data_IF_313536082775
#
_entry.id   IF_313536082775
#
_cell.length_a   1.000
_cell.length_b   1.000
_cell.length_c   1.000
_cell.angle_alpha   90.00
_cell.angle_beta   90.00
_cell.angle_gamma   90.00
#
_symmetry.space_group_name_H-M   'P 1'
#
loop_
_entity.id
_entity.type
_entity.pdbx_description
1 polymer ?
#
# COMPACT_ATOMS: atom_id res chain seq x y z
N UNK A 1 31.68 1.75 7.13
CA UNK A 1 30.96 1.65 8.43
C UNK A 1 30.29 2.32 9.30
N UNK A 2 29.24 2.85 8.94
CA UNK A 2 28.50 4.30 8.95
C UNK A 2 26.96 3.70 9.60
N UNK A 3 26.51 3.21 10.85
CA UNK A 3 25.23 3.03 11.53
C UNK A 3 24.39 4.61 10.65
N UNK A 4 23.49 4.12 10.18
CA UNK A 4 22.44 5.18 9.47
C UNK A 4 21.08 4.55 10.47
N UNK A 5 21.59 5.49 11.91
CA UNK A 5 20.22 5.24 12.54
C UNK A 5 19.14 5.08 12.24
N UNK A 6 17.87 4.05 12.37
CA UNK A 6 16.82 3.71 12.04
C UNK A 6 16.01 5.06 12.29
N UNK A 7 16.21 6.09 12.23
CA UNK A 7 15.18 7.52 12.84
C UNK A 7 13.56 6.65 12.13
N UNK A 8 13.37 6.11 13.41
CA UNK A 8 11.78 5.56 13.58
C UNK A 8 11.59 6.85 14.43
N UNK A 9 11.36 8.18 14.20
CA UNK A 9 10.27 9.38 14.71
C UNK A 9 9.12 9.25 14.67
N UNK A 10 9.19 8.29 15.67
CA UNK A 10 7.70 7.87 16.14
C UNK A 10 6.87 8.79 16.45
N UNK A 11 6.60 10.16 15.48
CA UNK A 11 5.69 11.04 16.01
C UNK A 11 4.89 11.24 16.70
N UNK A 12 4.96 11.62 18.24
CA UNK A 12 3.89 11.83 18.72
C UNK A 12 2.47 12.16 18.52
N UNK A 13 2.48 13.13 17.82
CA UNK A 13 1.08 13.20 16.83
C UNK A 13 0.34 11.97 16.27
N UNK A 14 1.25 11.42 15.55
CA UNK A 14 0.57 10.12 14.70
C UNK A 14 -0.04 8.92 16.26
N UNK A 15 0.45 8.93 17.10
CA UNK A 15 0.37 8.22 18.39
C UNK A 15 -0.56 8.56 19.29
N UNK A 16 -0.83 9.97 19.62
CA UNK A 16 -1.92 10.55 19.47
C UNK A 16 -2.86 10.92 19.09
N UNK A 17 -3.36 11.32 17.64
CA UNK A 17 -4.17 10.61 16.57
C UNK A 17 -4.74 9.59 16.80
N UNK A 18 -3.62 7.96 16.62
CA UNK A 18 -3.88 7.18 17.02
C UNK A 18 -4.92 6.60 18.10
N UNK A 19 -4.47 7.00 19.25
CA UNK A 19 -5.02 7.13 20.58
C UNK A 19 -6.37 7.37 20.46
N UNK A 20 -6.37 8.90 19.95
CA UNK A 20 -7.60 9.57 19.78
C UNK A 20 -8.93 9.19 18.93
N UNK A 21 -8.45 7.88 17.77
CA UNK A 21 -8.83 6.79 17.00
C UNK A 21 -9.36 5.96 17.63
N UNK A 22 -8.82 5.13 18.98
CA UNK A 22 -9.00 3.93 19.47
C UNK A 22 -10.30 4.87 20.46
N UNK A 23 -9.81 5.37 21.06
CA UNK A 23 -11.16 6.43 22.04
C UNK A 23 -12.15 6.86 21.28
N UNK A 24 -12.21 7.00 20.39
CA UNK A 24 -13.79 7.73 19.32
C UNK A 24 -14.27 6.18 18.77
N UNK A 25 -13.20 5.30 18.15
CA UNK A 25 -13.62 3.99 18.06
C UNK A 25 -14.35 2.73 19.57
N UNK A 26 -13.68 2.70 20.33
CA UNK A 26 -13.98 2.89 21.76
C UNK A 26 -15.39 3.31 22.27
N UNK A 27 -15.92 4.33 21.93
CA UNK A 27 -16.98 5.33 21.79
C UNK A 27 -17.97 5.09 21.35
N UNK A 28 -17.50 5.11 20.17
CA UNK A 28 -18.49 4.33 18.99
C UNK A 28 -19.06 3.12 19.82
N UNK A 29 -18.01 2.21 19.72
CA UNK A 29 -18.28 0.75 20.27
C UNK A 29 -19.69 0.69 21.28
N UNK A 30 -18.93 1.82 22.18
CA UNK A 30 -20.13 1.72 23.69
C UNK A 30 -21.55 2.45 23.17
N UNK A 31 -21.30 3.08 22.16
CA UNK A 31 -22.95 4.03 21.80
C UNK A 31 -23.61 3.18 20.93
N UNK A 32 -22.98 2.29 20.03
CA UNK A 32 -23.64 1.57 18.76
C UNK A 32 -23.74 0.25 18.89
N UNK A 33 -23.24 -0.33 19.72
CA UNK A 33 -23.33 -1.94 20.17
C UNK A 33 -22.87 -2.64 19.30
N UNK A 34 -22.28 -2.06 17.66
CA UNK A 34 -21.33 -2.73 16.84
C UNK A 34 -20.41 -2.91 16.78
N UNK A 35 -19.84 -4.17 17.03
CA UNK A 35 -17.97 -4.29 17.15
C UNK A 35 -17.33 -4.18 16.19
N UNK A 36 -18.21 -3.91 14.61
CA UNK A 36 -17.16 -3.43 13.18
C UNK A 36 -16.70 -2.12 13.36
N UNK A 37 -17.25 -1.34 14.02
CA UNK A 37 -16.92 -0.03 13.79
C UNK A 37 -15.49 0.42 14.78
N UNK A 38 -15.29 0.05 15.65
CA UNK A 38 -14.42 0.22 16.49
C UNK A 38 -13.06 -0.62 15.62
N UNK A 39 -13.04 -1.28 15.05
CA UNK A 39 -12.09 -1.42 13.79
C UNK A 39 -12.00 -1.09 12.27
N UNK A 40 -13.24 -0.99 11.80
CA UNK A 40 -13.41 -0.45 10.45
C UNK A 40 -12.73 0.95 10.25
N UNK A 41 -13.12 2.03 11.49
CA UNK A 41 -12.51 3.54 11.68
C UNK A 41 -11.20 3.84 11.63
N UNK A 42 -10.58 3.19 12.52
CA UNK A 42 -9.04 3.22 12.78
C UNK A 42 -8.70 3.01 11.60
N UNK A 43 -8.77 2.01 10.99
CA UNK A 43 -8.07 1.65 9.51
C UNK A 43 -8.70 2.16 8.05
N UNK A 44 -9.31 2.31 8.24
CA UNK A 44 -10.49 3.49 6.63
C UNK A 44 -9.52 4.88 7.46
N UNK A 45 -8.97 5.11 8.41
CA UNK A 45 -8.44 6.82 8.78
C UNK A 45 -6.80 6.72 8.52
N UNK A 46 -6.32 5.11 8.59
CA UNK A 46 -5.28 5.11 7.87
C UNK A 46 -5.01 5.41 6.48
N UNK A 47 -5.55 4.81 5.86
CA UNK A 47 -6.00 4.81 4.46
C UNK A 47 -6.55 6.24 4.01
N UNK A 48 -7.04 6.94 4.84
CA UNK A 48 -7.21 8.71 4.94
C UNK A 48 -6.84 9.46 3.83
N UNK A 49 -5.50 9.52 4.42
CA UNK A 49 -4.31 10.33 4.12
C UNK A 49 -4.19 10.25 2.55
N UNK A 50 -3.83 8.68 2.08
CA UNK A 50 -3.63 8.33 0.54
C UNK A 50 -4.64 8.68 -0.39
N UNK A 51 -5.99 8.48 0.43
CA UNK A 51 -7.37 9.20 -0.70
C UNK A 51 -7.69 9.97 -1.06
N UNK A 52 -7.09 10.73 0.50
CA UNK A 52 -7.36 12.29 0.17
C UNK A 52 -5.84 13.07 -1.21
N UNK A 53 -4.76 12.60 -1.35
CA UNK A 53 -3.99 12.28 -2.11
C UNK A 53 -4.35 12.12 -3.35
N UNK A 54 -4.72 11.18 -3.47
CA UNK A 54 -5.36 10.46 -5.09
C UNK A 54 -6.47 11.14 -5.10
N UNK A 55 -7.31 11.87 -4.59
CA UNK A 55 -8.50 12.56 -4.90
C UNK A 55 -7.87 14.02 -5.00
N UNK A 56 -6.79 14.44 -4.83
CA UNK A 56 -5.80 15.71 -4.83
C UNK A 56 -4.93 15.49 -6.32
N UNK A 57 -4.49 14.52 -6.61
CA UNK A 57 -3.35 13.94 -7.60
C UNK A 57 -4.52 13.95 -9.29
N UNK A 58 -6.00 13.69 -8.80
CA UNK A 58 -7.01 13.41 -9.97
C UNK A 58 -7.17 15.08 -10.49
N UNK A 59 -7.12 15.90 -9.65
CA UNK A 59 -6.86 17.40 -9.55
C UNK A 59 -6.07 18.44 -10.23
N UNK A 60 -5.42 17.89 -9.59
CA UNK A 60 -3.69 18.81 -9.58
C UNK A 60 -3.01 18.63 -10.53
N UNK A 61 -2.80 17.59 -11.55
CA UNK A 61 -1.85 17.25 -12.58
C UNK A 61 -2.21 17.61 -13.83
N UNK A 62 -1.43 18.14 -14.55
CA UNK A 62 -2.32 18.57 -15.46
C UNK A 62 -2.06 17.73 -16.87
N UNK A 63 -1.62 16.32 -17.07
CA UNK A 63 -1.67 15.29 -17.53
C UNK A 63 -2.81 14.33 -17.30
N UNK A 64 -3.78 14.25 -17.83
CA UNK A 64 -5.29 13.64 -17.38
C UNK A 64 -4.89 12.20 -17.37
N UNK A 65 -3.76 11.91 -18.13
CA UNK A 65 -3.38 10.25 -17.91
C UNK A 65 -2.51 9.74 -16.68
N UNK A 66 -1.70 10.74 -16.48
CA UNK A 66 -0.89 10.82 -15.44
C UNK A 66 -1.32 10.93 -13.93
N UNK A 67 -2.53 11.75 -14.01
CA UNK A 67 -3.63 11.90 -13.16
C UNK A 67 -4.15 11.16 -12.64
N UNK A 68 -4.98 10.21 -13.99
CA UNK A 68 -5.67 9.07 -13.60
C UNK A 68 -4.78 7.80 -13.00
N UNK A 69 -3.85 7.40 -13.49
CA UNK A 69 -2.77 6.39 -13.12
C UNK A 69 -1.70 6.60 -11.71
N UNK A 70 -1.63 7.62 -11.89
CA UNK A 70 -1.17 8.13 -10.62
C UNK A 70 -2.01 7.97 -8.92
N UNK A 71 -3.75 8.68 -9.37
CA UNK A 71 -4.66 8.98 -8.23
C UNK A 71 -4.96 7.14 -7.96
N UNK A 72 -5.05 6.30 -9.11
CA UNK A 72 -5.61 4.77 -8.70
C UNK A 72 -4.65 4.53 -7.64
N UNK A 73 -3.58 4.20 -8.46
CA UNK A 73 -2.18 3.67 -7.71
C UNK A 73 -2.08 4.35 -5.93
N UNK A 74 -2.50 5.61 -6.07
CA UNK A 74 -2.67 6.28 -4.67
C UNK A 74 -3.86 5.64 -3.84
N UNK A 75 -4.98 5.21 -4.28
CA UNK A 75 -5.95 4.98 -4.27
C UNK A 75 -5.95 3.44 -3.98
N UNK A 76 -5.25 2.46 -4.18
CA UNK A 76 -4.67 1.41 -3.98
C UNK A 76 -3.91 1.10 -3.09
N UNK A 77 -3.00 2.23 -2.45
CA UNK A 77 -2.34 2.70 -1.85
C UNK A 77 -3.09 2.74 -0.31
N UNK A 78 -3.59 3.21 -0.30
CA UNK A 78 -5.29 3.58 0.75
C UNK A 78 -5.83 2.44 1.09
N UNK A 79 -6.25 1.58 0.58
CA UNK A 79 -6.42 0.32 0.48
C UNK A 79 -5.56 -0.89 1.17
N UNK A 80 -4.24 -0.69 0.78
CA UNK A 80 -3.21 -1.53 1.07
C UNK A 80 -2.50 -1.31 2.89
N UNK A 81 -2.88 0.25 3.43
CA UNK A 81 -2.91 0.60 4.66
C UNK A 81 -3.75 0.25 5.69
N UNK A 82 -4.61 0.17 4.65
CA UNK A 82 -6.13 -0.04 5.90
C UNK A 82 -5.59 -1.64 6.06
N UNK A 83 -5.33 -2.64 5.00
CA UNK A 83 -4.92 -4.08 5.28
C UNK A 83 -3.74 -3.90 6.20
N UNK A 84 -2.86 -3.41 6.37
CA UNK A 84 -1.93 -3.69 6.91
C UNK A 84 -2.06 -3.06 8.34
N UNK A 85 -2.93 -2.33 8.51
CA UNK A 85 -3.47 -1.93 9.79
C UNK A 85 -4.78 -2.94 10.42
N UNK A 86 -5.41 -3.70 9.57
CA UNK A 86 -6.38 -4.83 9.72
C UNK A 86 -5.56 -6.11 9.88
N UNK A 87 -4.26 -6.13 9.21
CA UNK A 87 -3.11 -7.47 9.93
C UNK A 87 -2.14 -7.18 11.36
N UNK A 88 -2.07 -6.10 11.13
CA UNK A 88 -1.61 -5.97 12.56
C UNK A 88 -2.81 -5.97 13.65
N UNK A 89 -3.65 -5.44 14.02
CA UNK A 89 -4.80 -6.09 14.63
C UNK A 89 -5.20 -7.47 14.81
N UNK A 90 -4.83 -8.30 13.39
CA UNK A 90 -4.90 -9.81 13.69
C UNK A 90 -4.03 -10.31 14.82
N UNK A 91 -3.07 -9.91 14.47
CA UNK A 91 -1.15 -10.13 15.23
C UNK A 91 -1.74 -9.64 16.85
N UNK A 92 -2.26 -8.58 16.79
CA UNK A 92 -2.16 -8.11 18.14
C UNK A 92 -3.10 -9.48 19.26
N UNK A 93 -4.28 -9.46 18.15
CA UNK A 93 -5.61 -10.44 18.62
C UNK A 93 -5.26 -12.17 18.96
N UNK A 94 -3.97 -12.40 18.31
CA UNK A 94 -3.50 -13.30 18.32
C UNK A 94 -2.45 -13.84 19.37
N UNK A 95 -1.83 -12.37 19.82
CA UNK A 95 -0.64 -12.61 20.72
C UNK A 95 -1.66 -12.50 22.20
N UNK A 96 -2.46 -11.66 22.02
CA UNK A 96 -2.98 -11.72 23.46
C UNK A 96 -4.07 -12.96 23.60
N UNK A 97 -4.46 -13.50 22.54
CA UNK A 97 -5.01 -15.13 22.98
C UNK A 97 -3.97 -16.14 23.42
N UNK A 98 -2.89 -15.78 22.41
CA UNK A 98 -1.75 -16.92 23.49
C UNK A 98 -1.53 -16.57 24.66
N UNK A 99 -1.54 -15.16 25.34
CA UNK A 99 -1.05 -14.90 26.36
C UNK A 99 -2.21 -14.84 27.58
N UNK A 100 -3.30 -14.84 27.29
CA UNK A 100 -4.30 -14.66 28.29
C UNK A 100 -5.44 -16.46 28.21
N UNK A 101 -4.81 -16.96 27.13
CA UNK A 101 -5.89 -18.08 26.97
C UNK A 101 -7.16 -18.16 26.50
N UNK A 102 -7.43 -16.88 26.19
CA UNK A 102 -8.82 -16.72 25.89
C UNK A 102 -9.31 -16.66 24.32
N UNK A 103 -9.89 -17.28 23.14
CA UNK A 103 -10.25 -17.13 22.53
C UNK A 103 -10.73 -15.91 22.28
N UNK A 104 -10.55 -14.98 21.14
CA UNK A 104 -10.82 -13.69 20.68
C UNK A 104 -12.55 -14.16 20.27
N UNK A 105 -13.21 -13.50 21.00
CA UNK A 105 -15.28 -13.31 20.21
C UNK A 105 -15.00 -13.24 18.86
N UNK A 106 -15.65 -14.65 18.49
CA UNK A 106 -15.68 -15.18 16.97
C UNK A 106 -16.20 -13.51 16.13
N UNK A 107 -17.20 -12.87 16.27
CA UNK A 107 -17.85 -11.76 15.40
C UNK A 107 -16.48 -10.85 15.41
N UNK A 108 -15.82 -9.98 16.46
CA UNK A 108 -14.35 -9.34 16.42
C UNK A 108 -13.60 -9.62 15.05
N UNK A 109 -13.38 -10.88 15.39
CA UNK A 109 -12.22 -11.80 14.64
C UNK A 109 -12.81 -11.73 13.17
N UNK A 110 -13.99 -11.96 13.18
CA UNK A 110 -14.32 -12.20 11.57
C UNK A 110 -14.32 -10.99 11.20
N UNK A 111 -14.74 -9.77 11.97
CA UNK A 111 -15.31 -7.89 11.11
C UNK A 111 -13.47 -7.73 10.92
N UNK A 112 -12.31 -8.12 11.56
CA UNK A 112 -10.99 -7.69 11.24
C UNK A 112 -10.47 -8.85 10.10
N UNK A 113 -10.92 -10.10 9.81
CA UNK A 113 -11.02 -10.66 8.95
C UNK A 113 -11.38 -10.46 7.21
N UNK A 114 -12.48 -9.51 7.66
CA UNK A 114 -13.35 -9.60 6.63
C UNK A 114 -12.59 -8.01 5.88
N UNK A 115 -12.43 -7.24 7.07
CA UNK A 115 -11.56 -5.91 6.61
C UNK A 115 -10.52 -5.94 5.95
N UNK A 116 -9.49 -7.20 6.51
CA UNK A 116 -8.51 -7.35 6.04
C UNK A 116 -8.08 -7.58 4.56
N UNK A 117 -9.19 -8.85 4.39
CA UNK A 117 -9.83 -9.61 3.42
C UNK A 117 -9.84 -8.77 2.09
N UNK A 118 -10.78 -7.79 2.10
CA UNK A 118 -11.54 -6.47 1.43
C UNK A 118 -10.19 -5.91 0.99
N UNK A 119 -9.64 -4.97 1.87
CA UNK A 119 -8.73 -4.04 1.72
C UNK A 119 -7.65 -5.03 0.75
N UNK A 120 -7.05 -6.33 0.83
CA UNK A 120 -5.78 -7.10 -0.03
C UNK A 120 -6.82 -7.22 -1.02
N UNK A 121 -7.93 -7.92 -1.42
CA UNK A 121 -8.49 -7.87 -2.66
C UNK A 121 -8.71 -6.47 -3.41
N UNK A 122 -9.37 -6.04 -2.95
CA UNK A 122 -9.12 -4.09 -3.45
C UNK A 122 -7.77 -3.61 -3.89
N UNK A 123 -6.95 -3.51 -2.75
CA UNK A 123 -5.43 -3.30 -3.50
C UNK A 123 -5.00 -4.10 -4.40
N UNK A 124 -5.24 -5.32 -4.28
CA UNK A 124 -4.69 -6.43 -5.42
C UNK A 124 -5.77 -6.00 -7.21
N UNK A 125 -6.79 -6.18 -7.00
CA UNK A 125 -7.17 -5.11 -8.31
C UNK A 125 -7.11 -4.41 -8.75
N UNK A 126 -7.06 -3.17 -7.75
CA UNK A 126 -6.71 -1.59 -8.09
C UNK A 126 -4.84 -1.27 -8.61
N UNK A 127 -4.62 -2.23 -7.99
CA UNK A 127 -3.11 -2.12 -8.40
C UNK A 127 -2.41 -2.61 -9.64
N UNK A 128 -3.88 -3.71 -9.84
CA UNK A 128 -2.64 -4.27 -11.40
C UNK A 128 -3.39 -3.34 -12.50
N UNK A 129 -4.69 -3.06 -12.29
CA UNK A 129 -5.17 -2.46 -13.01
C UNK A 129 -4.86 -0.93 -13.58
N UNK A 130 -3.97 -0.27 -11.98
CA UNK A 130 -3.39 0.82 -12.20
C UNK A 130 -1.56 0.15 -12.79
N UNK A 131 -1.13 -0.70 -12.75
CA UNK A 131 0.08 -1.08 -13.20
C UNK A 131 -0.40 -1.89 -14.49
N UNK A 132 -1.44 -1.87 -15.04
CA UNK A 132 -1.86 -2.00 -16.65
C UNK A 132 -1.87 -0.76 -17.25
N UNK A 133 -2.67 0.07 -16.41
CA UNK A 133 -2.72 1.16 -17.48
C UNK A 133 -1.20 1.89 -17.33
N UNK A 134 -0.56 1.66 -16.30
CA UNK A 134 1.34 2.63 -16.33
C UNK A 134 2.20 2.04 -17.35
N UNK A 135 1.88 0.35 -17.76
CA UNK A 135 2.75 0.01 -18.75
C UNK A 135 1.80 0.56 -20.14
N UNK A 136 0.94 0.29 -20.35
CA UNK A 136 -0.22 0.43 -21.54
C UNK A 136 0.17 2.37 -21.79
N UNK A 137 0.46 3.48 -20.39
CA UNK A 137 0.53 4.53 -21.21
C UNK A 137 2.21 4.58 -21.08
N UNK A 138 3.39 3.80 -20.74
CA UNK A 138 4.46 4.48 -20.35
C UNK A 138 4.76 5.38 -19.37
N UNK A 139 4.39 5.23 -18.34
CA UNK A 139 4.28 6.06 -17.35
C UNK A 139 5.10 5.72 -16.04
N UNK A 140 6.28 5.85 -16.13
CA UNK A 140 6.96 5.84 -14.45
C UNK A 140 6.46 6.73 -13.50
N UNK A 141 6.15 5.56 -12.61
CA UNK A 141 5.27 6.56 -10.91
C UNK A 141 6.45 6.47 -9.85
N UNK A 142 6.45 7.72 -9.19
CA UNK A 142 6.83 7.55 -7.99
C UNK A 142 5.89 8.34 -6.66
N UNK A 143 5.64 7.37 -5.74
CA UNK A 143 4.72 7.62 -4.74
C UNK A 143 5.41 8.01 -3.61
N UNK A 144 5.28 8.73 -2.98
CA UNK A 144 5.48 9.11 -1.48
C UNK A 144 4.97 9.79 -0.60
N UNK A 145 4.81 9.67 0.71
CA UNK A 145 3.77 10.77 1.49
C UNK A 145 3.70 11.46 1.51
N UNK A 146 4.90 12.67 0.59
CA UNK A 146 4.83 14.04 0.76
C UNK A 146 4.72 14.52 -0.65
N UNK A 147 3.86 13.91 -1.60
CA UNK A 147 3.78 13.71 -3.15
C UNK A 147 2.80 15.16 -3.21
N UNK A 148 1.89 15.55 -2.00
CA UNK A 148 1.05 16.89 -2.39
C UNK A 148 2.04 17.76 -2.27
N UNK A 149 3.47 18.05 -1.20
CA UNK A 149 4.06 19.00 -1.25
C UNK A 149 4.93 19.10 -2.55
N UNK A 150 5.68 18.17 -2.63
CA UNK A 150 6.70 18.28 -3.95
C UNK A 150 6.16 18.17 -4.86
N UNK A 151 5.10 17.82 -5.51
CA UNK A 151 4.19 18.54 -6.76
C UNK A 151 3.74 20.05 -6.98
N UNK A 152 3.20 20.11 -5.56
CA UNK A 152 2.69 21.49 -5.59
C UNK A 152 4.50 22.11 -6.08
N UNK A 153 5.22 22.22 -5.48
CA UNK A 153 6.19 22.95 -5.85
C UNK A 153 6.82 22.81 -7.38
N UNK A 154 6.75 21.45 -7.76
CA UNK A 154 6.86 21.36 -9.60
C UNK A 154 5.97 22.17 -9.80
N UNK A 155 4.34 22.04 -9.68
CA UNK A 155 3.98 22.45 -10.73
C UNK A 155 3.51 24.22 -10.35
N UNK A 156 4.33 24.82 -9.58
CA UNK A 156 4.86 26.16 -9.53
C UNK A 156 5.87 26.23 -10.16
N UNK A 157 7.01 25.35 -10.54
CA UNK A 157 8.08 25.91 -11.33
C UNK A 157 9.37 25.81 -10.71
N UNK A 158 8.71 25.45 -9.32
CA UNK A 158 10.04 24.96 -8.81
C UNK A 158 11.21 23.68 -9.07
N UNK A 159 12.49 23.80 -9.17
CA UNK A 159 12.91 22.26 -9.70
C UNK A 159 13.10 21.44 -8.48
N UNK A 160 12.95 20.18 -9.28
CA UNK A 160 12.13 18.74 -8.70
C UNK A 160 13.89 18.43 -7.93
N UNK A 161 15.28 18.92 -8.17
CA UNK A 161 16.01 18.74 -7.72
C UNK A 161 16.60 17.97 -6.42
N UNK A 162 15.98 19.12 -5.70
CA UNK A 162 15.88 18.57 -4.10
C UNK A 162 15.03 18.21 -3.07
N UNK A 163 14.98 16.96 -3.91
CA UNK A 163 13.86 16.27 -3.31
C UNK A 163 14.99 14.75 -2.85
N UNK A 164 14.59 14.89 -1.35
CA UNK A 164 15.63 13.56 -1.45
C UNK A 164 14.67 12.42 -1.86
N UNK A 165 15.86 11.15 -2.42
CA UNK A 165 15.34 10.03 -2.61
C UNK A 165 14.91 9.05 -1.61
N UNK A 166 13.18 9.32 -1.72
CA UNK A 166 12.91 8.29 -0.71
C UNK A 166 12.04 7.06 -1.30
N UNK A 167 11.83 5.99 -0.15
CA UNK A 167 10.94 4.72 -0.41
C UNK A 167 10.06 4.97 -1.28
N UNK A 168 9.83 4.83 -2.56
CA UNK A 168 8.59 4.37 -3.18
C UNK A 168 7.50 3.62 -2.66
N UNK A 169 6.54 4.08 -2.33
CA UNK A 169 4.98 3.16 -1.65
C UNK A 169 4.61 2.56 -2.92
N UNK A 170 4.58 3.12 -3.87
CA UNK A 170 4.28 2.03 -4.88
C UNK A 170 4.77 0.70 -5.03
N UNK A 171 5.68 0.08 -4.62
CA UNK A 171 6.66 -1.07 -4.10
C UNK A 171 5.43 -2.12 -3.42
N UNK A 172 4.98 -1.57 -2.41
CA UNK A 172 3.82 -2.34 -1.57
C UNK A 172 3.00 -3.32 -2.24
N UNK A 173 2.50 -1.54 -2.71
CA UNK A 173 1.10 -2.17 -4.23
C UNK A 173 1.09 -3.01 -4.78
N UNK A 174 2.12 -3.36 -5.84
CA UNK A 174 2.27 -3.72 -7.05
C UNK A 174 2.81 -5.19 -6.33
N UNK A 175 3.73 -5.83 -5.02
CA UNK A 175 3.96 -7.19 -4.58
C UNK A 175 2.71 -7.38 -4.38
N UNK A 176 1.98 -6.24 -3.69
CA UNK A 176 0.96 -7.42 -3.35
C UNK A 176 -0.19 -7.71 -4.17
N UNK A 177 -0.50 -6.79 -5.30
CA UNK A 177 -0.71 -6.78 -6.64
C UNK A 177 -0.72 -8.39 -7.25
N UNK A 178 0.66 -8.45 -7.44
CA UNK A 178 1.14 -9.97 -7.63
C UNK A 178 1.10 -11.24 -6.86
N UNK A 179 1.18 -10.56 -5.78
CA UNK A 179 1.12 -12.14 -4.61
C UNK A 179 -0.29 -12.51 -4.28
N UNK A 180 -1.33 -11.58 -4.43
CA UNK A 180 -2.68 -12.10 -3.94
C UNK A 180 -3.56 -13.14 -5.00
N UNK A 181 -2.96 -13.14 -6.32
CA UNK A 181 -3.59 -13.63 -7.33
C UNK A 181 -3.09 -14.64 -7.40
N UNK A 182 -1.67 -14.89 -7.70
CA UNK A 182 -0.78 -15.78 -7.20
C UNK A 182 -1.34 -17.08 -5.88
N UNK A 183 -1.05 -16.41 -4.98
CA UNK A 183 -1.58 -17.09 -3.34
C UNK A 183 -3.07 -17.60 -3.90
N UNK A 184 -4.20 -16.96 -4.42
CA UNK A 184 -5.29 -17.17 -4.38
C UNK A 184 -5.05 -18.56 -5.64
N UNK A 185 -4.46 -18.58 -6.83
CA UNK A 185 -4.45 -19.78 -7.63
C UNK A 185 -3.51 -20.83 -6.70
N UNK A 186 -2.54 -21.10 -6.02
CA UNK A 186 -2.11 -21.62 -5.54
C UNK A 186 -2.66 -22.38 -4.50
N UNK A 187 -3.67 -21.58 -3.71
CA UNK A 187 -4.44 -22.34 -2.79
C UNK A 187 -5.40 -23.30 -3.49
N UNK A 188 -6.14 -22.58 -5.06
CA UNK A 188 -6.99 -23.54 -6.01
C UNK A 188 -6.30 -24.47 -5.84
N UNK A 189 -5.16 -24.43 -6.60
CA UNK A 189 -4.26 -25.63 -6.79
C UNK A 189 -4.47 -26.53 -5.48
N UNK A 190 -4.27 -26.72 -4.50
CA UNK A 190 -3.85 -27.51 -2.97
C UNK A 190 -4.93 -27.63 -2.85
N UNK A 191 -6.30 -27.21 -2.82
CA UNK A 191 -7.31 -27.89 -2.61
C UNK A 191 -7.64 -29.32 -3.07
N UNK A 192 -7.07 -29.77 -4.00
CA UNK A 192 -7.29 -31.10 -4.79
C UNK A 192 -6.09 -31.87 -3.60
N UNK A 193 -6.58 -33.07 -3.64
CA UNK A 193 -5.69 -33.87 -3.25
C UNK A 193 -4.49 -34.16 -3.84
N UNK A 194 -3.08 -34.53 -2.82
CA UNK A 194 -1.95 -34.19 -3.32
C UNK A 194 -0.82 -34.37 -2.07
N UNK A 195 0.57 -34.60 -2.77
CA UNK A 195 1.79 -34.51 -1.88
C UNK A 195 2.44 -33.29 -1.42
N UNK A 196 3.04 -33.33 -0.35
CA UNK A 196 3.54 -32.53 0.29
C UNK A 196 4.66 -31.53 -0.86
N UNK A 197 5.06 -32.81 -1.83
CA UNK A 197 6.36 -31.98 -2.75
C UNK A 197 5.77 -30.93 -3.69
N UNK A 198 4.36 -31.78 -4.12
CA UNK A 198 3.56 -30.37 -5.11
C UNK A 198 3.13 -29.48 -4.63
N UNK A 199 2.97 -29.86 -3.45
CA UNK A 199 2.68 -28.25 -2.46
C UNK A 199 3.64 -27.23 -2.17
N UNK A 200 5.04 -27.90 -2.16
CA UNK A 200 6.47 -27.08 -2.07
C UNK A 200 6.58 -26.67 -3.65
N UNK A 201 6.20 -27.12 -4.95
CA UNK A 201 6.26 -26.91 -6.08
C UNK A 201 5.29 -25.85 -6.45
N UNK A 202 4.15 -25.55 -6.19
CA UNK A 202 3.41 -25.05 -6.73
C UNK A 202 3.66 -23.60 -6.02
N UNK A 203 3.86 -23.45 -4.16
CA UNK A 203 4.46 -22.38 -3.91
C UNK A 203 5.51 -21.80 -4.61
N UNK A 204 6.82 -22.56 -4.43
CA UNK A 204 7.50 -21.91 -5.35
C UNK A 204 7.88 -21.58 -6.63
N UNK A 205 7.13 -22.38 -7.37
CA UNK A 205 7.15 -21.69 -8.55
C UNK A 205 5.69 -20.15 -8.67
N UNK A 206 4.78 -20.55 -7.63
CA UNK A 206 4.21 -19.17 -7.48
C UNK A 206 4.95 -17.60 -7.25
N UNK A 207 6.34 -18.40 -5.81
CA UNK A 207 6.68 -16.88 -5.52
C UNK A 207 7.71 -16.64 -6.62
N UNK A 208 8.38 -17.83 -7.20
CA UNK A 208 9.54 -17.34 -8.34
C UNK A 208 8.54 -16.48 -9.45
N UNK A 209 7.41 -16.61 -10.41
CA UNK A 209 6.49 -16.32 -11.07
C UNK A 209 6.42 -14.29 -10.36
N UNK A 210 6.40 -14.38 -9.09
CA UNK A 210 5.72 -13.44 -8.65
C UNK A 210 7.11 -12.25 -8.69
N UNK A 211 8.18 -12.52 -8.04
CA UNK A 211 9.70 -11.82 -8.20
C UNK A 211 10.07 -11.64 -9.82
N UNK A 212 9.58 -13.00 -10.67
CA UNK A 212 10.14 -12.26 -12.00
C UNK A 212 9.27 -11.13 -12.38
N UNK A 213 7.83 -11.48 -12.06
CA UNK A 213 6.94 -10.39 -12.95
C UNK A 213 7.30 -9.27 -12.20
N UNK A 214 6.82 -8.86 -10.90
CA UNK A 214 7.87 -7.79 -10.28
C UNK A 214 9.13 -7.22 -10.67
N UNK A 215 9.73 -8.04 -10.95
CA UNK A 215 11.20 -7.29 -11.67
C UNK A 215 10.86 -6.92 -12.75
N UNK A 216 10.03 -7.24 -13.79
CA UNK A 216 9.71 -6.78 -15.23
C UNK A 216 8.97 -5.30 -14.92
N UNK A 217 8.37 -5.88 -14.01
CA UNK A 217 7.33 -4.45 -14.02
C UNK A 217 7.87 -3.22 -13.41
N UNK A 218 8.54 -3.27 -12.44
CA UNK A 218 9.60 -2.64 -11.08
C UNK A 218 9.86 -1.31 -12.36
N UNK A 219 10.95 -2.43 -13.52
CA UNK A 219 11.74 -1.45 -14.23
C UNK A 219 11.04 -0.65 -14.79
N UNK A 220 9.87 -0.79 -15.21
CA UNK A 220 9.14 -0.61 -16.31
C UNK A 220 8.10 0.98 -15.75
N UNK A 221 7.99 0.42 -14.54
CA UNK A 221 6.83 1.43 -13.81
C UNK A 221 7.01 2.04 -12.46
N UNK A 222 8.35 1.30 -11.98
CA UNK A 222 8.39 2.41 -10.79
C UNK A 222 9.87 3.44 -11.02
N UNK A 223 9.14 4.61 -10.50
CA UNK A 223 10.49 5.85 -11.34
C UNK A 223 10.90 5.68 -9.39
N UNK A 224 12.27 5.77 -9.80
CA UNK A 224 12.89 5.67 -8.58
C UNK A 224 13.30 7.57 -8.32
N UNK A 225 13.27 8.42 -9.45
CA UNK A 225 13.34 9.60 -8.45
C UNK A 225 11.92 10.56 -9.26
N UNK A 226 11.71 11.78 -8.53
CA UNK A 226 10.39 12.23 -9.10
C UNK A 226 9.98 12.91 -10.88
N UNK A 227 11.79 13.11 -11.07
CA UNK A 227 12.22 14.02 -12.16
C UNK A 227 11.54 12.73 -13.30
N UNK A 228 11.88 12.01 -12.83
CA UNK A 228 11.52 10.66 -14.09
C UNK A 228 10.08 10.53 -14.62
N UNK A 229 9.21 11.05 -13.20
CA UNK A 229 7.34 10.98 -13.14
C UNK A 229 6.92 12.52 -13.90
N UNK A 230 7.41 13.16 -13.17
CA UNK A 230 7.23 14.67 -13.93
C UNK A 230 8.02 15.50 -13.95
N UNK A 231 9.39 15.06 -14.38
CA UNK A 231 10.22 15.83 -15.03
C UNK A 231 10.21 16.50 -16.29
N UNK A 232 10.64 17.65 -16.93
CA UNK A 232 10.39 18.19 -18.43
C UNK A 232 11.22 17.35 -19.01
N UNK A 233 10.79 16.74 -20.26
CA UNK A 233 12.03 16.49 -21.17
C UNK A 233 13.05 17.63 -21.68
N UNK A 234 14.43 17.57 -21.60
CA UNK A 234 15.14 17.86 -21.15
C UNK A 234 16.17 18.41 -20.75
N UNK A 235 16.07 18.03 -19.15
CA UNK A 235 17.08 18.09 -18.43
C UNK A 235 17.77 16.86 -18.07
N UNK A 236 18.09 15.54 -19.07
CA UNK A 236 19.00 14.88 -18.71
C UNK A 236 20.05 14.92 -19.95
N UNK A 237 21.08 15.42 -19.37
CA UNK A 237 22.37 15.23 -19.56
C UNK A 237 23.10 15.55 -20.80
N UNK A 238 22.92 17.64 -20.42
CA UNK A 238 24.34 17.93 -20.36
C UNK A 238 25.24 17.96 -19.37
N UNK A 239 26.13 17.18 -19.08
CA UNK A 239 26.47 16.24 -17.83
C UNK A 239 28.12 15.27 -18.55
N UNK A 240 28.62 15.65 -19.38
CA UNK A 240 30.02 15.22 -19.70
C UNK A 240 30.98 15.03 -18.52
N UNK A 241 31.66 14.08 -18.37
CA UNK A 241 33.09 13.92 -19.26
C UNK A 241 32.50 12.21 -19.88
#
# INVERSE_FOLDING_TARGET
MIHRQSQVVFNRKTVLELAGLLLVGLALFLATGHPWLGVVLPSLRAGWRSLRTAAWVFSADPDRRRAVIGGVFCLALGCWKVAAMSATTVLVMVVVAKATGQLPRMERFAAVMITLTGGIVLTSLIGLLAAIGARAARIRLWIHPALPEILGDVLKGGDSGTVQPGFNQAIFVLITSLATPALAAAGYILIQPGSVLRAMLVFGLMVVLVIGSYGCLARRIIADHPSQCWGRPGKEEVGEP
#
